data_IF_965991100860
#
_entry.id   IF_965991100860
#
_cell.length_a   1.000
_cell.length_b   1.000
_cell.length_c   1.000
_cell.angle_alpha   90.00
_cell.angle_beta   90.00
_cell.angle_gamma   90.00
#
_symmetry.space_group_name_H-M   'P 1'
#
loop_
_entity.id
_entity.type
_entity.pdbx_description
1 polymer ?
#
# COMPACT_ATOMS: atom_id res chain seq x y z
N UNK A 1 27.92 62.09 20.75
CA UNK A 1 26.87 61.19 21.37
C UNK A 1 27.02 59.99 21.22
N UNK A 2 27.23 59.29 22.06
CA UNK A 2 26.96 57.58 22.12
C UNK A 2 25.86 57.09 21.88
N UNK A 3 25.38 55.98 21.24
CA UNK A 3 25.16 54.68 21.88
C UNK A 3 23.31 54.71 21.69
N UNK A 4 22.80 53.49 20.79
CA UNK A 4 22.68 52.28 20.75
C UNK A 4 21.21 51.70 20.28
N UNK A 5 20.52 50.38 19.64
CA UNK A 5 21.21 49.15 20.04
C UNK A 5 20.30 48.50 19.08
N UNK A 6 21.34 47.18 19.02
CA UNK A 6 20.47 45.88 17.89
C UNK A 6 19.37 45.82 18.12
N UNK A 7 18.31 45.42 17.19
CA UNK A 7 17.19 44.37 17.32
C UNK A 7 17.41 43.56 15.88
N UNK A 8 17.60 42.20 15.73
CA UNK A 8 17.41 40.97 16.29
C UNK A 8 16.02 41.03 16.02
N UNK A 9 15.24 40.21 15.17
CA UNK A 9 15.63 39.47 14.71
C UNK A 9 15.03 38.91 13.62
N UNK A 10 15.12 37.77 12.43
CA UNK A 10 14.24 37.05 12.16
C UNK A 10 12.69 37.52 11.38
N UNK A 11 12.50 38.19 10.33
CA UNK A 11 11.89 38.00 9.40
C UNK A 11 11.04 36.44 9.03
N UNK A 12 10.89 35.70 9.97
CA UNK A 12 10.30 34.42 9.72
C UNK A 12 9.47 34.37 8.24
N UNK A 13 10.04 34.15 7.51
CA UNK A 13 9.51 33.62 6.42
C UNK A 13 8.14 32.41 6.27
N UNK A 14 6.99 33.23 6.75
CA UNK A 14 5.70 32.62 6.79
C UNK A 14 5.13 32.56 5.23
N UNK A 15 5.81 31.52 4.99
CA UNK A 15 5.04 30.34 3.81
C UNK A 15 4.07 30.07 3.79
N UNK A 16 2.72 30.94 4.00
CA UNK A 16 1.36 30.14 4.03
C UNK A 16 1.43 28.80 3.33
N UNK A 17 0.85 27.44 4.07
CA UNK A 17 0.77 26.06 3.60
C UNK A 17 0.37 25.83 2.33
N UNK A 18 0.82 26.62 1.24
CA UNK A 18 0.11 26.45 0.11
C UNK A 18 0.22 25.58 -0.88
N UNK A 19 1.37 24.32 -0.09
CA UNK A 19 1.57 23.26 -0.73
C UNK A 19 0.43 22.29 -0.37
N UNK A 20 -0.67 22.33 0.17
CA UNK A 20 -2.06 21.95 0.49
C UNK A 20 -3.11 22.15 0.29
N UNK A 21 -2.75 22.05 -1.46
CA UNK A 21 -3.63 22.12 -2.66
C UNK A 21 -3.29 21.37 -3.86
N UNK A 22 -2.77 20.14 -3.57
CA UNK A 22 -2.74 19.40 -4.75
C UNK A 22 -4.38 18.90 -5.43
N UNK A 23 -3.91 19.84 -6.76
CA UNK A 23 -5.47 19.68 -7.04
C UNK A 23 -5.68 17.84 -7.67
N UNK A 24 -7.09 17.91 -7.62
CA UNK A 24 -8.53 16.70 -7.54
C UNK A 24 -7.84 15.97 -8.44
N UNK A 25 -7.74 14.98 -9.16
CA UNK A 25 -7.65 13.50 -9.41
C UNK A 25 -8.97 12.86 -9.28
N UNK A 26 -9.61 12.93 -10.70
CA UNK A 26 -11.11 12.77 -11.02
C UNK A 26 -11.34 10.90 -10.53
N UNK A 27 -10.18 10.48 -9.84
CA UNK A 27 -10.44 9.14 -9.46
C UNK A 27 -10.86 9.06 -7.82
N UNK A 28 -11.13 9.94 -6.97
CA UNK A 28 -11.22 10.16 -5.86
C UNK A 28 -13.15 10.06 -5.36
N UNK A 29 -13.36 10.36 -6.12
CA UNK A 29 -15.18 10.30 -5.63
C UNK A 29 -15.41 9.20 -6.52
N UNK A 30 -16.33 8.27 -6.14
CA UNK A 30 -17.31 7.43 -6.15
C UNK A 30 -18.48 7.24 -5.45
N UNK A 31 -19.54 6.58 -5.97
CA UNK A 31 -21.06 6.76 -5.87
C UNK A 31 -21.15 4.98 -5.34
N UNK A 32 -21.10 4.97 -3.27
CA UNK A 32 -21.60 3.43 -3.17
C UNK A 32 -23.34 3.87 -2.07
N UNK A 33 -23.59 3.05 -2.99
CA UNK A 33 -25.70 2.78 -2.61
C UNK A 33 -25.85 4.26 -2.10
N UNK A 34 -25.74 5.15 -3.53
CA UNK A 34 -26.44 6.66 -3.63
C UNK A 34 -25.35 7.52 -2.51
N UNK A 35 -24.66 7.20 -1.94
CA UNK A 35 -23.92 8.12 -1.13
C UNK A 35 -22.37 8.58 -2.04
N UNK A 36 -22.27 9.86 -1.95
CA UNK A 36 -20.61 10.27 -2.23
C UNK A 36 -19.77 10.04 -1.62
N UNK A 37 -18.70 8.76 -1.78
CA UNK A 37 -17.76 8.27 -0.81
C UNK A 37 -16.63 8.67 -0.92
N UNK A 38 -16.18 9.72 -0.03
CA UNK A 38 -14.22 9.94 -0.47
C UNK A 38 -13.37 8.62 -0.27
N UNK A 39 -12.95 8.41 -1.46
CA UNK A 39 -12.03 7.55 -0.94
C UNK A 39 -10.27 8.82 -0.99
N UNK A 40 -9.07 8.85 -0.52
CA UNK A 40 -8.24 8.98 -0.89
C UNK A 40 -7.53 8.32 -2.03
N UNK A 41 -7.29 9.14 -3.19
CA UNK A 41 -7.12 8.11 -3.80
C UNK A 41 -5.34 7.36 -3.64
N UNK A 42 -5.28 6.50 -4.01
CA UNK A 42 -4.22 5.97 -3.12
C UNK A 42 -2.99 6.69 -3.86
N UNK A 43 -1.54 6.94 -3.42
CA UNK A 43 -0.39 7.83 -3.43
C UNK A 43 0.08 7.45 -4.69
N UNK A 44 0.53 8.21 -5.27
CA UNK A 44 0.57 8.08 -7.19
C UNK A 44 1.96 7.77 -6.94
N UNK A 45 2.84 7.64 -5.87
CA UNK A 45 3.99 6.82 -5.38
C UNK A 45 3.73 4.93 -4.99
N UNK A 46 2.89 5.29 -4.32
CA UNK A 46 2.20 3.77 -3.49
C UNK A 46 1.77 3.14 -4.68
N UNK A 47 1.35 3.33 -5.83
CA UNK A 47 0.45 3.03 -7.04
C UNK A 47 1.13 2.59 -8.25
N UNK A 48 2.70 3.32 -8.02
CA UNK A 48 3.91 3.38 -9.30
C UNK A 48 4.65 2.33 -8.75
N UNK A 49 4.61 2.05 -7.77
CA UNK A 49 5.59 0.79 -6.50
C UNK A 49 4.50 -0.33 -6.85
N UNK A 50 3.40 -0.45 -6.39
CA UNK A 50 2.55 -1.76 -6.40
C UNK A 50 2.41 -2.17 -8.22
N UNK A 51 2.79 -0.79 -8.66
CA UNK A 51 2.38 -1.63 -10.69
C UNK A 51 3.57 -2.28 -10.76
N UNK A 52 4.98 -1.81 -10.26
CA UNK A 52 6.17 -2.87 -10.11
C UNK A 52 5.99 -3.76 -9.94
N UNK A 53 5.24 -4.25 -8.42
CA UNK A 53 5.08 -5.11 -8.09
C UNK A 53 4.83 -6.64 -9.08
N UNK A 54 3.51 -5.94 -9.12
CA UNK A 54 2.62 -6.72 -10.38
C UNK A 54 3.29 -6.77 -11.36
N UNK A 55 4.26 -6.01 -12.08
CA UNK A 55 4.68 -6.18 -13.33
C UNK A 55 6.02 -7.77 -13.30
N UNK A 56 6.46 -7.20 -11.79
CA UNK A 56 7.66 -7.80 -11.84
C UNK A 56 6.88 -9.65 -11.18
N UNK A 57 5.93 -10.05 -10.40
CA UNK A 57 5.31 -11.10 -10.33
C UNK A 57 4.70 -11.71 -11.60
N UNK A 58 4.27 -10.96 -12.64
CA UNK A 58 3.58 -11.59 -13.61
C UNK A 58 4.72 -11.99 -15.12
N UNK A 59 6.05 -11.33 -14.46
CA UNK A 59 6.73 -11.82 -15.67
C UNK A 59 6.84 -13.06 -15.53
N UNK A 60 7.81 -13.52 -16.85
CA UNK A 60 8.02 -15.07 -17.65
C UNK A 60 9.73 -15.08 -17.57
N UNK A 61 10.12 -15.50 -16.69
CA UNK A 61 10.06 -16.21 -15.22
C UNK A 61 9.33 -15.02 -14.16
N UNK A 62 8.92 -15.66 -13.39
CA UNK A 62 8.21 -14.21 -11.99
C UNK A 62 9.94 -13.98 -11.69
N UNK A 63 10.07 -12.66 -11.17
CA UNK A 63 10.92 -11.45 -10.44
C UNK A 63 11.02 -11.31 -8.95
N UNK A 64 10.89 -12.40 -8.13
CA UNK A 64 10.00 -12.47 -6.88
C UNK A 64 11.07 -11.78 -5.99
N UNK A 65 12.10 -11.42 -6.38
CA UNK A 65 13.03 -10.57 -5.30
C UNK A 65 12.24 -8.50 -5.89
N UNK A 66 12.65 -8.52 -7.24
CA UNK A 66 11.80 -7.38 -7.59
C UNK A 66 10.62 -7.09 -7.05
N UNK A 67 9.57 -8.18 -7.00
CA UNK A 67 8.61 -7.88 -6.89
C UNK A 67 8.15 -7.54 -5.22
N UNK A 68 8.90 -8.50 -4.29
CA UNK A 68 8.68 -8.24 -2.76
C UNK A 68 9.48 -6.86 -2.42
N UNK A 69 10.22 -6.13 -3.07
CA UNK A 69 11.13 -4.51 -2.67
C UNK A 69 10.14 -3.76 -3.37
N UNK A 70 9.87 -3.95 -4.68
CA UNK A 70 8.27 -2.97 -4.51
C UNK A 70 7.37 -3.00 -4.32
N UNK A 71 7.11 -3.95 -3.62
CA UNK A 71 5.71 -4.50 -2.97
C UNK A 71 6.00 -3.89 -1.15
N UNK A 72 7.20 -3.78 -1.18
CA UNK A 72 7.42 -3.34 0.17
C UNK A 72 7.57 -2.08 0.33
N UNK A 73 7.80 -1.57 -0.53
CA UNK A 73 7.95 -0.09 -0.81
C UNK A 73 6.70 0.65 -1.07
N UNK A 74 5.36 0.10 -1.84
CA UNK A 74 4.13 0.00 -2.07
C UNK A 74 3.63 0.49 -0.46
N UNK A 75 3.59 -0.96 0.50
CA UNK A 75 3.15 -0.87 2.07
C UNK A 75 4.30 0.32 2.92
N UNK A 76 5.31 0.57 2.46
CA UNK A 76 5.76 1.43 3.56
C UNK A 76 5.09 3.13 3.09
N UNK A 77 4.75 3.54 2.01
CA UNK A 77 4.06 4.80 1.55
C UNK A 77 2.88 4.41 2.23
N UNK A 78 1.81 3.34 1.50
CA UNK A 78 0.17 3.25 1.83
C UNK A 78 -0.03 1.42 2.71
N UNK A 79 0.62 1.99 3.93
CA UNK A 79 0.33 0.63 4.82
C UNK A 79 -1.11 0.56 5.03
N UNK A 80 -2.32 0.96 4.85
CA UNK A 80 -4.07 0.55 5.20
C UNK A 80 -4.43 0.34 3.84
N UNK A 81 -3.91 -0.07 3.05
CA UNK A 81 -4.22 -0.01 1.87
C UNK A 81 -4.14 -2.15 1.50
N UNK A 82 -5.51 -2.88 2.10
CA UNK A 82 -5.34 -4.33 2.17
C UNK A 82 -4.71 -5.13 0.83
N UNK A 83 -5.14 -4.34 -0.56
CA UNK A 83 -4.60 -4.70 -1.97
C UNK A 83 -3.01 -5.24 -1.81
N UNK A 84 -2.33 -4.20 -0.81
CA UNK A 84 -1.00 -4.44 -1.12
C UNK A 84 -0.40 -5.66 -0.24
N UNK A 85 -1.23 -5.70 0.71
CA UNK A 85 -0.99 -7.05 1.64
C UNK A 85 -1.40 -8.48 0.72
N UNK A 86 -2.52 -8.24 0.28
CA UNK A 86 -2.44 -9.27 -0.69
C UNK A 86 -1.28 -9.74 -1.30
N UNK A 87 -1.30 -8.86 -2.00
CA UNK A 87 -0.18 -8.89 -2.95
C UNK A 87 1.34 -9.23 -2.37
N UNK A 88 1.68 -8.86 -0.84
CA UNK A 88 2.90 -9.65 -0.22
C UNK A 88 2.43 -11.18 -0.10
N UNK A 89 0.93 -11.43 0.40
CA UNK A 89 0.88 -12.53 0.23
C UNK A 89 1.30 -13.74 -0.62
N UNK A 90 0.33 -12.93 -1.92
CA UNK A 90 1.12 -14.01 -3.39
C UNK A 90 2.22 -14.10 -3.61
N UNK A 91 2.76 -12.79 -3.45
CA UNK A 91 4.56 -12.78 -3.49
C UNK A 91 5.53 -14.18 -2.92
N UNK A 92 5.18 -13.67 -1.23
CA UNK A 92 5.74 -15.06 -0.38
C UNK A 92 5.24 -16.60 -1.00
N UNK A 93 3.62 -16.31 -0.95
CA UNK A 93 3.00 -17.49 -1.43
C UNK A 93 4.09 -18.12 -2.69
N UNK A 94 4.24 -17.34 -3.49
CA UNK A 94 5.32 -17.96 -4.72
C UNK A 94 6.66 -18.21 -4.26
N UNK A 95 6.93 -17.75 -3.27
CA UNK A 95 8.34 -17.84 -2.55
C UNK A 95 8.44 -19.40 -1.66
N UNK A 96 7.55 -19.79 -1.75
CA UNK A 96 6.92 -20.98 -0.71
C UNK A 96 6.98 -20.84 0.51
N UNK A 97 7.00 -19.50 0.84
CA UNK A 97 6.75 -18.96 2.38
C UNK A 97 5.07 -18.48 2.53
N UNK A 98 4.81 -20.05 3.21
CA UNK A 98 3.06 -20.29 3.24
C UNK A 98 2.76 -19.35 4.66
N UNK A 99 4.06 -18.88 5.61
CA UNK A 99 3.52 -18.72 6.64
C UNK A 99 3.60 -16.74 6.59
N UNK A 100 4.02 -16.73 5.88
CA UNK A 100 4.47 -14.77 5.50
C UNK A 100 3.00 -14.99 4.70
N UNK A 101 3.05 -15.68 3.86
CA UNK A 101 1.42 -15.45 2.91
C UNK A 101 0.09 -15.64 3.84
N UNK A 102 0.20 -16.10 4.66
CA UNK A 102 -1.09 -16.18 6.02
C UNK A 102 -1.00 -15.03 6.89
N UNK A 103 0.57 -14.38 6.91
CA UNK A 103 0.42 -13.46 7.84
C UNK A 103 -0.34 -11.57 7.02
N UNK A 104 0.28 -11.98 5.87
CA UNK A 104 0.02 -11.12 5.10
C UNK A 104 -1.93 -11.16 4.59
N UNK A 105 -2.00 -12.01 4.71
CA UNK A 105 -3.68 -12.46 4.45
C UNK A 105 -4.60 -11.70 5.94
N UNK A 106 -3.95 -12.06 6.56
CA UNK A 106 -4.15 -11.94 8.49
C UNK A 106 -4.79 -10.18 8.20
N UNK A 107 -3.15 -9.87 7.75
CA UNK A 107 -3.19 -8.64 7.79
C UNK A 107 -4.20 -7.75 6.71
N UNK A 108 -4.56 -8.25 5.44
CA UNK A 108 -5.61 -7.74 4.61
C UNK A 108 -6.74 -7.72 5.16
N UNK A 109 -7.01 -8.77 5.87
CA UNK A 109 -8.48 -8.77 6.57
C UNK A 109 -8.96 -8.34 7.63
N UNK A 110 -7.97 -7.79 8.55
CA UNK A 110 -7.91 -6.99 9.70
C UNK A 110 -8.54 -5.25 9.00
N UNK A 111 -7.42 -5.09 7.93
CA UNK A 111 -7.73 -3.28 7.24
C UNK A 111 -9.16 -3.66 6.51
N UNK A 112 -9.43 -4.54 5.93
CA UNK A 112 -10.96 -4.67 5.22
C UNK A 112 -11.21 -5.97 5.59
N UNK A 113 -12.26 -6.16 6.38
CA UNK A 113 -13.33 -7.51 6.85
C UNK A 113 -13.54 -7.73 5.61
N UNK A 114 -14.35 -8.91 4.81
CA UNK A 114 -14.78 -9.75 3.84
C UNK A 114 -14.04 -9.13 2.82
N UNK A 115 -12.95 -8.83 2.56
CA UNK A 115 -11.93 -8.43 1.44
C UNK A 115 -12.06 -9.70 0.43
N UNK A 116 -12.44 -9.74 -0.74
CA UNK A 116 -12.62 -10.83 -1.52
C UNK A 116 -11.64 -11.48 -2.42
N UNK A 117 -10.35 -10.44 -2.46
CA UNK A 117 -8.94 -11.05 -2.74
C UNK A 117 -8.41 -11.67 -1.83
N UNK A 118 -8.22 -10.84 -0.51
CA UNK A 118 -7.74 -11.77 0.71
C UNK A 118 -8.66 -13.25 0.74
N UNK A 119 -9.69 -13.54 1.22
CA UNK A 119 -10.23 -14.76 1.35
C UNK A 119 -10.35 -15.65 -0.15
N UNK A 120 -10.26 -15.20 -1.19
CA UNK A 120 -9.61 -16.26 -2.06
C UNK A 120 -7.87 -16.63 -2.37
N UNK A 121 -7.36 -15.62 -1.69
CA UNK A 121 -6.09 -16.05 -1.17
C UNK A 121 -5.97 -17.21 0.09
N UNK A 122 -6.55 -16.83 0.43
CA UNK A 122 -6.97 -17.88 2.24
C UNK A 122 -7.24 -19.12 1.96
N UNK A 123 -8.30 -19.25 0.68
CA UNK A 123 -8.67 -20.54 0.37
C UNK A 123 -7.72 -21.24 -0.30
N UNK A 124 -7.05 -20.35 -1.22
CA UNK A 124 -5.60 -21.26 -1.92
C UNK A 124 -4.72 -21.97 -1.29
N UNK A 125 -4.32 -21.26 0.14
CA UNK A 125 -3.50 -21.85 0.96
C UNK A 125 -3.83 -22.78 1.95
N UNK A 126 -5.05 -22.55 2.27
CA UNK A 126 -5.24 -23.61 2.99
C UNK A 126 -5.81 -24.92 2.20
N UNK A 127 -6.21 -25.20 0.84
CA UNK A 127 -6.44 -26.10 -0.01
C UNK A 127 -4.69 -26.68 -0.24
N UNK A 128 -4.14 -25.91 -0.55
CA UNK A 128 -2.17 -26.70 -0.58
C UNK A 128 -2.22 -27.40 0.61
N UNK A 129 -2.53 -27.04 1.86
CA UNK A 129 -2.11 -27.25 3.49
C UNK A 129 -2.63 -28.82 3.38
N UNK A 130 -4.05 -29.17 3.00
CA UNK A 130 -4.80 -29.70 2.85
C UNK A 130 -4.75 -31.04 1.78
N UNK A 131 -3.72 -31.04 0.76
CA UNK A 131 -2.90 -31.62 -0.25
C UNK A 131 -2.05 -32.63 0.56
N UNK A 132 -1.10 -31.65 1.17
CA UNK A 132 0.05 -32.76 1.65
C UNK A 132 -0.14 -33.00 3.03
N UNK A 133 -0.87 -33.38 3.13
CA UNK A 133 -1.73 -34.30 4.79
C UNK A 133 -2.47 -35.58 4.18
N UNK A 134 -2.55 -35.67 3.30
CA UNK A 134 -2.98 -37.30 2.33
C UNK A 134 -1.88 -38.41 2.85
N UNK A 135 -1.88 -39.18 3.35
CA UNK A 135 -1.16 -40.34 3.81
C UNK A 135 -1.22 -41.29 2.40
#
# INVERSE_FOLDING_TARGET
>A
MPTLSRALAFAAVLLPAACLRHGVSDRALHMVDGHEVYSTPPSSAAYAAYLRARLALEAAPPQLEEAQLAIDTAIAIDPDDAQLWVVRGEIAARRGDGAGATRAVAKALQLRPEYPPAEQLRARLGGASSVAARP
#
